data_IF_149130612204
#
_entry.id   IF_149130612204
#
_cell.length_a   1.000
_cell.length_b   1.000
_cell.length_c   1.000
_cell.angle_alpha   90.00
_cell.angle_beta   90.00
_cell.angle_gamma   90.00
#
_symmetry.space_group_name_H-M   'P 1'
#
loop_
_entity.id
_entity.type
_entity.pdbx_description
1 polymer ?
#
# COMPACT_ATOMS: atom_id res chain seq x y z
N UNK A 1 38.12 -12.21 -27.54
CA UNK A 1 36.84 -12.90 -27.31
C UNK A 1 36.85 -13.47 -25.65
N UNK A 2 36.25 -12.28 -25.45
CA UNK A 2 36.21 -11.87 -23.88
C UNK A 2 35.30 -12.69 -22.98
N UNK A 3 35.40 -13.89 -21.90
CA UNK A 3 35.19 -14.64 -21.31
C UNK A 3 33.80 -13.85 -20.89
N UNK A 4 32.14 -14.69 -21.35
CA UNK A 4 30.82 -13.99 -20.73
C UNK A 4 31.17 -14.41 -19.12
N UNK A 5 30.52 -13.18 -18.43
CA UNK A 5 30.19 -13.52 -17.12
C UNK A 5 29.21 -14.53 -16.22
N UNK A 6 29.60 -15.35 -15.47
CA UNK A 6 28.34 -15.93 -14.98
C UNK A 6 27.18 -15.64 -15.16
N UNK A 7 25.46 -15.80 -15.50
CA UNK A 7 24.53 -16.04 -14.95
C UNK A 7 24.02 -16.26 -13.66
N UNK A 8 24.07 -14.93 -12.95
CA UNK A 8 23.74 -15.29 -11.50
C UNK A 8 22.92 -16.10 -10.99
N UNK A 9 23.21 -16.96 -10.47
CA UNK A 9 21.99 -17.93 -10.24
C UNK A 9 20.74 -17.51 -9.66
N UNK A 10 19.34 -17.91 -10.17
CA UNK A 10 18.42 -17.78 -10.02
C UNK A 10 18.31 -17.76 -7.89
N UNK A 11 18.32 -18.50 -7.86
CA UNK A 11 18.61 -18.63 -6.13
C UNK A 11 19.15 -17.24 -5.59
N UNK A 12 19.63 -16.75 -5.72
CA UNK A 12 20.35 -15.20 -5.75
C UNK A 12 19.39 -14.51 -5.81
N UNK A 13 18.58 -14.28 -6.84
CA UNK A 13 17.23 -13.30 -7.32
C UNK A 13 16.27 -13.34 -6.27
N UNK A 14 15.95 -14.99 -5.92
CA UNK A 14 15.35 -14.43 -4.67
C UNK A 14 15.43 -14.72 -3.59
N UNK A 15 16.76 -14.12 -2.88
CA UNK A 15 17.30 -13.66 -1.68
C UNK A 15 16.67 -12.44 -1.88
N UNK A 16 16.95 -11.47 -3.28
CA UNK A 16 17.50 -10.15 -3.64
C UNK A 16 16.19 -9.54 -3.63
N UNK A 17 14.74 -10.56 -3.72
CA UNK A 17 13.18 -10.15 -3.87
C UNK A 17 13.13 -10.23 -2.10
N UNK A 18 13.69 -10.52 -1.71
CA UNK A 18 13.48 -10.65 -0.14
C UNK A 18 13.68 -9.48 0.92
N UNK A 19 15.11 -8.66 -0.07
CA UNK A 19 15.21 -7.79 0.76
C UNK A 19 15.13 -6.28 0.20
N UNK A 20 14.30 -6.16 -0.83
CA UNK A 20 13.80 -5.14 -1.72
C UNK A 20 12.15 -5.01 -1.44
N UNK A 21 12.13 -5.70 -0.70
CA UNK A 21 10.37 -5.12 0.16
C UNK A 21 10.10 -3.86 0.56
N UNK A 22 11.08 -3.20 0.73
CA UNK A 22 11.04 -2.02 1.84
C UNK A 22 11.33 -0.80 0.86
N UNK A 23 11.60 -0.76 -0.44
CA UNK A 23 11.73 0.88 -1.15
C UNK A 23 11.23 1.16 -2.53
N UNK A 24 10.40 0.39 -2.55
CA UNK A 24 9.21 1.01 -3.51
C UNK A 24 8.10 1.24 -3.52
N UNK A 25 7.49 2.29 -3.40
CA UNK A 25 6.42 3.00 -3.44
C UNK A 25 6.74 4.51 -3.61
N UNK A 26 6.92 5.69 -4.65
CA UNK A 26 6.98 6.30 -4.46
C UNK A 26 6.99 7.41 -5.98
N UNK A 27 5.37 6.81 -6.61
CA UNK A 27 5.05 7.68 -7.95
C UNK A 27 3.77 7.60 -7.85
N UNK A 28 2.93 8.81 -8.16
CA UNK A 28 1.76 9.24 -8.67
C UNK A 28 0.61 9.18 -8.54
N UNK A 29 0.13 10.73 -7.47
CA UNK A 29 -1.56 10.77 -7.75
C UNK A 29 -1.35 12.05 -8.86
N UNK A 30 -2.89 11.79 -9.38
CA UNK A 30 -3.02 12.63 -10.69
C UNK A 30 -4.54 12.95 -10.08
N UNK A 31 -4.71 14.21 -10.15
CA UNK A 31 -6.18 14.36 -9.34
C UNK A 31 -7.24 15.16 -10.77
N UNK A 32 -8.57 14.43 -10.96
CA UNK A 32 -9.76 15.01 -11.23
C UNK A 32 -10.83 15.35 -10.92
N UNK A 33 -10.82 17.22 -11.10
CA UNK A 33 -12.20 17.33 -10.81
C UNK A 33 -13.68 17.57 -11.43
N UNK A 34 -14.31 17.23 -10.80
CA UNK A 34 -15.81 17.43 -11.43
C UNK A 34 -16.91 18.48 -10.44
N UNK A 35 -16.89 18.97 -11.16
CA UNK A 35 -18.36 20.16 -10.50
C UNK A 35 -19.41 20.30 -10.85
N UNK A 36 -20.30 20.51 -9.85
CA UNK A 36 -21.95 20.34 -9.86
C UNK A 36 -22.25 21.25 -9.00
N UNK A 37 -23.62 21.86 -9.64
CA UNK A 37 -24.08 22.71 -9.35
C UNK A 37 -25.37 22.93 -8.51
N UNK A 38 -25.56 24.14 -8.32
CA UNK A 38 -26.87 24.54 -7.21
C UNK A 38 -28.17 24.48 -6.99
N UNK A 39 -29.18 23.96 -6.08
CA UNK A 39 -30.63 24.61 -6.47
C UNK A 39 -31.05 24.25 -4.64
N UNK A 40 -31.39 25.44 -4.59
CA UNK A 40 -32.61 26.02 -3.51
C UNK A 40 -33.26 24.99 -2.25
N UNK A 41 -32.96 26.49 -1.40
CA UNK A 41 -33.96 26.58 0.04
C UNK A 41 -35.36 26.66 0.16
N UNK A 42 -36.00 26.65 1.00
CA UNK A 42 -35.53 26.38 2.46
C UNK A 42 -36.27 25.59 3.59
N UNK A 43 -36.86 25.19 5.00
CA UNK A 43 -36.49 24.99 5.93
C UNK A 43 -35.91 25.29 7.26
N UNK A 44 -36.66 25.77 8.20
CA UNK A 44 -35.19 26.03 9.20
C UNK A 44 -35.33 25.81 10.60
N UNK A 45 -34.32 24.96 10.92
CA UNK A 45 -33.70 24.52 12.18
C UNK A 45 -32.60 25.48 12.50
N UNK A 46 -31.99 26.06 13.47
CA UNK A 46 -30.94 27.40 14.02
C UNK A 46 -30.12 26.09 14.48
N UNK A 47 -29.35 25.38 13.27
CA UNK A 47 -27.88 24.76 13.58
C UNK A 47 -27.46 26.04 13.38
N UNK A 48 -26.84 26.38 14.58
CA UNK A 48 -25.15 27.53 14.49
C UNK A 48 -24.53 26.86 13.23
N UNK A 49 -24.44 27.65 12.06
CA UNK A 49 -23.53 27.27 10.62
C UNK A 49 -22.36 27.62 11.31
N UNK A 50 -21.23 26.83 11.48
CA UNK A 50 -19.89 27.43 11.85
C UNK A 50 -19.28 28.79 10.61
N UNK A 51 -19.41 29.44 11.18
CA UNK A 51 -18.67 30.68 10.47
C UNK A 51 -17.84 30.29 9.06
N UNK A 52 -18.25 30.65 7.90
CA UNK A 52 -17.50 30.42 6.76
C UNK A 52 -15.48 30.52 7.41
N UNK A 53 -15.42 32.01 8.04
CA UNK A 53 -14.25 32.15 8.40
C UNK A 53 -13.45 31.22 8.91
N UNK A 54 -14.08 30.40 9.84
CA UNK A 54 -13.85 28.95 10.71
C UNK A 54 -12.91 27.55 9.45
N UNK A 55 -13.94 27.63 8.85
CA UNK A 55 -13.57 26.16 7.89
C UNK A 55 -12.75 26.59 7.03
N UNK A 56 -12.34 28.13 6.66
CA UNK A 56 -11.21 28.74 5.83
C UNK A 56 -9.55 28.43 6.61
N UNK A 57 -9.56 28.87 7.61
CA UNK A 57 -8.58 28.71 8.74
C UNK A 57 -8.24 26.99 8.76
N UNK A 58 -9.32 26.26 9.32
CA UNK A 58 -8.90 24.84 9.64
C UNK A 58 -8.42 24.32 8.27
N UNK A 59 -8.69 24.67 6.93
CA UNK A 59 -8.21 23.98 5.71
C UNK A 59 -6.72 24.82 5.74
N UNK A 60 -6.53 26.06 5.71
CA UNK A 60 -5.27 26.38 5.55
C UNK A 60 -4.00 25.55 6.67
N UNK A 61 -5.09 25.57 7.72
CA UNK A 61 -4.10 24.65 8.40
C UNK A 61 -3.80 23.73 8.77
N UNK A 62 -4.18 23.03 7.80
CA UNK A 62 -4.47 21.11 7.49
C UNK A 62 -2.96 21.50 6.34
N UNK A 63 -3.75 22.47 5.29
CA UNK A 63 -2.74 22.43 4.27
C UNK A 63 -1.07 22.61 4.68
N UNK A 64 -0.73 23.67 5.89
CA UNK A 64 0.47 23.64 6.31
C UNK A 64 0.97 22.75 6.90
N UNK A 65 0.18 21.62 7.34
CA UNK A 65 0.44 20.45 8.20
C UNK A 65 0.67 19.31 7.30
N UNK A 66 -0.02 19.40 6.10
CA UNK A 66 0.55 18.24 5.20
C UNK A 66 2.04 18.88 4.48
N UNK A 67 1.98 19.81 4.28
CA UNK A 67 3.29 20.33 3.07
C UNK A 67 4.24 20.14 4.64
N UNK A 68 4.71 20.24 6.12
CA UNK A 68 5.32 19.81 6.64
C UNK A 68 5.68 18.49 6.91
N UNK A 69 4.68 17.44 6.59
CA UNK A 69 4.84 16.47 6.85
C UNK A 69 5.44 15.37 5.64
N UNK A 70 5.43 16.53 4.38
CA UNK A 70 5.67 15.38 3.29
C UNK A 70 7.41 15.88 3.55
N UNK A 71 8.27 16.29 3.89
CA UNK A 71 9.59 16.65 3.94
C UNK A 71 10.21 16.25 5.80
N UNK A 72 9.18 16.39 6.80
CA UNK A 72 9.88 15.96 8.13
C UNK A 72 9.91 14.88 8.17
N UNK A 73 11.30 15.08 9.33
CA UNK A 73 12.04 13.53 9.84
C UNK A 73 10.91 13.10 11.18
N UNK A 74 11.23 11.59 11.24
CA UNK A 74 10.69 10.74 12.34
C UNK A 74 10.11 11.67 13.74
N UNK A 75 11.42 12.68 13.64
CA UNK A 75 10.69 13.53 15.20
C UNK A 75 9.56 13.72 15.30
N UNK A 76 9.98 14.99 14.10
CA UNK A 76 8.72 15.73 13.16
C UNK A 76 7.61 15.50 13.39
N UNK A 77 7.82 14.33 12.60
CA UNK A 77 6.17 13.26 12.30
C UNK A 77 5.43 12.71 13.48
N UNK A 78 6.24 12.39 15.29
CA UNK A 78 5.93 11.90 15.88
C UNK A 78 5.15 13.61 17.00
N UNK A 79 6.34 14.45 16.21
CA UNK A 79 5.73 15.72 17.24
C UNK A 79 4.35 16.47 16.47
N UNK A 80 4.03 16.27 15.25
CA UNK A 80 2.50 16.21 14.83
C UNK A 80 1.97 15.53 15.04
N UNK A 81 2.14 14.24 15.24
CA UNK A 81 1.67 12.94 15.66
C UNK A 81 0.75 13.78 17.18
N UNK A 82 1.60 13.65 18.23
CA UNK A 82 0.93 13.95 19.20
C UNK A 82 0.37 15.07 19.74
N UNK A 83 0.66 16.17 18.91
CA UNK A 83 0.21 17.32 19.04
C UNK A 83 -1.41 17.62 18.68
N UNK A 84 -1.77 16.18 17.88
CA UNK A 84 -3.24 16.51 17.35
C UNK A 84 -3.91 16.51 18.47
N UNK A 85 -4.88 17.72 18.75
CA UNK A 85 -6.12 17.66 19.37
C UNK A 85 -7.13 16.24 18.71
N UNK A 86 -7.76 15.81 19.59
CA UNK A 86 -8.54 14.46 19.30
C UNK A 86 -9.48 14.84 18.81
N UNK A 87 -10.41 16.15 19.07
CA UNK A 87 -11.66 16.73 19.07
C UNK A 87 -11.72 17.78 17.35
N UNK A 88 -10.55 18.37 17.39
CA UNK A 88 -10.44 18.65 15.76
C UNK A 88 -10.52 17.96 14.56
N UNK A 89 -11.61 17.34 14.21
CA UNK A 89 -12.09 16.54 13.30
C UNK A 89 -11.00 17.33 11.76
N UNK A 90 -9.84 16.99 11.88
CA UNK A 90 -9.07 17.09 10.60
C UNK A 90 -10.66 17.08 9.49
N UNK A 91 -10.92 17.82 8.70
CA UNK A 91 -12.31 17.35 7.90
C UNK A 91 -12.02 16.30 6.86
N UNK A 92 -10.62 15.87 6.51
CA UNK A 92 -10.16 15.16 5.22
C UNK A 92 -9.44 13.87 6.35
N UNK A 93 -9.58 12.99 5.65
CA UNK A 93 -8.41 11.91 5.79
C UNK A 93 -6.66 11.74 5.59
N UNK A 94 -6.90 13.02 4.66
CA UNK A 94 -5.34 13.16 4.26
C UNK A 94 -4.20 13.48 5.36
N UNK A 95 -4.34 14.08 6.27
CA UNK A 95 -3.13 13.78 7.47
C UNK A 95 -3.01 12.52 7.66
N UNK A 96 -3.50 11.80 7.95
CA UNK A 96 -3.64 10.61 8.45
C UNK A 96 -2.81 9.38 7.51
N UNK A 97 -3.56 9.87 6.51
CA UNK A 97 -2.70 9.07 5.15
C UNK A 97 -1.62 9.27 4.86
N UNK A 98 -1.05 10.48 4.79
CA UNK A 98 0.14 11.44 5.26
C UNK A 98 1.39 10.98 6.07
N UNK A 99 0.99 11.05 7.34
CA UNK A 99 1.72 10.57 8.12
C UNK A 99 1.95 8.93 8.49
N UNK A 100 0.94 8.27 8.25
CA UNK A 100 1.08 6.73 7.76
C UNK A 100 2.14 6.52 6.69
N UNK A 101 1.94 6.68 5.66
CA UNK A 101 3.09 6.64 4.77
C UNK A 101 4.52 7.09 4.95
N UNK A 102 4.61 8.34 5.51
CA UNK A 102 6.08 8.57 5.92
C UNK A 102 6.53 7.81 6.98
N UNK A 103 5.84 7.89 8.67
CA UNK A 103 6.14 6.90 8.89
C UNK A 103 6.52 5.43 8.85
N UNK A 104 5.94 4.82 7.92
CA UNK A 104 5.81 3.49 7.22
C UNK A 104 7.29 3.59 6.43
N UNK A 105 7.57 4.46 5.96
CA UNK A 105 8.80 5.04 5.01
C UNK A 105 10.24 4.99 5.49
N UNK A 106 10.07 5.94 6.82
CA UNK A 106 10.77 5.52 7.90
C UNK A 106 10.69 4.21 8.81
N UNK A 107 10.50 3.47 8.40
CA UNK A 107 10.27 1.52 9.07
C UNK A 107 9.41 1.99 10.16
N UNK A 108 8.78 2.62 10.96
CA UNK A 108 8.37 2.52 11.64
C UNK A 108 6.69 1.95 11.85
N UNK A 109 6.95 0.62 11.69
CA UNK A 109 5.23 -0.08 11.19
C UNK A 109 4.09 0.67 12.22
N UNK A 110 5.21 -0.28 13.52
CA UNK A 110 3.80 -0.19 14.74
C UNK A 110 3.24 1.71 14.70
N UNK A 111 3.73 2.34 14.82
CA UNK A 111 3.47 3.96 14.71
C UNK A 111 2.64 4.37 14.19
N UNK A 112 2.77 4.38 12.56
CA UNK A 112 2.10 4.30 11.47
C UNK A 112 0.78 3.44 11.42
N UNK A 113 0.76 1.80 12.07
CA UNK A 113 -0.55 1.09 12.67
C UNK A 113 -1.84 1.91 13.60
N UNK A 114 -0.99 2.59 14.47
CA UNK A 114 -2.11 3.66 15.35
C UNK A 114 -2.52 4.75 14.86
N UNK A 115 -1.77 5.63 13.98
CA UNK A 115 -1.67 6.56 13.49
C UNK A 115 -3.26 6.27 12.49
N UNK A 116 -3.00 5.13 11.34
CA UNK A 116 -3.83 4.85 10.16
C UNK A 116 -5.14 4.72 10.78
N UNK A 117 -4.75 3.98 12.46
CA UNK A 117 -6.50 2.91 13.05
C UNK A 117 -6.76 4.40 13.83
N UNK A 118 -6.87 5.13 14.02
CA UNK A 118 -7.27 6.42 14.38
C UNK A 118 -7.68 7.03 13.40
N UNK A 119 -7.03 7.10 12.44
CA UNK A 119 -7.93 7.82 11.16
C UNK A 119 -8.84 7.18 11.24
N UNK A 120 -9.05 5.65 10.85
CA UNK A 120 -10.22 4.68 10.47
C UNK A 120 -11.23 4.82 11.01
N UNK A 121 -10.88 5.30 12.83
CA UNK A 121 -11.83 5.51 13.41
C UNK A 121 -13.15 6.79 12.94
N UNK A 122 -12.73 7.56 12.11
CA UNK A 122 -13.12 8.67 11.50
C UNK A 122 -13.53 7.94 10.11
N UNK A 123 -13.07 7.60 9.23
CA UNK A 123 -13.03 7.40 8.16
C UNK A 123 -12.99 5.68 8.03
N UNK A 124 -14.09 4.74 8.39
CA UNK A 124 -13.61 2.92 8.35
C UNK A 124 -13.45 2.58 7.06
N UNK A 125 -14.21 3.25 5.66
CA UNK A 125 -13.99 3.13 4.47
C UNK A 125 -13.06 3.67 3.46
N UNK A 126 -12.06 4.31 4.13
CA UNK A 126 -10.84 4.89 3.23
C UNK A 126 -10.19 4.08 2.80
N UNK A 127 -10.04 3.81 1.35
CA UNK A 127 -9.52 2.91 1.09
C UNK A 127 -7.79 3.23 1.42
N UNK A 128 -7.13 3.97 1.09
CA UNK A 128 -6.12 4.12 1.36
C UNK A 128 -5.38 3.89 2.91
N UNK A 129 -6.57 4.34 3.92
CA UNK A 129 -5.81 4.22 4.91
C UNK A 129 -5.80 2.89 5.91
N UNK A 130 -6.77 1.94 5.11
CA UNK A 130 -7.56 0.43 4.61
C UNK A 130 -5.67 -0.23 4.14
N UNK A 131 -5.36 0.02 3.30
CA UNK A 131 -4.06 -0.20 2.35
C UNK A 131 -3.42 0.28 3.31
N UNK A 132 -2.87 1.22 4.12
CA UNK A 132 -1.91 1.78 4.98
C UNK A 132 -1.46 0.66 6.39
N UNK A 133 -3.16 0.61 6.74
CA UNK A 133 -3.15 -0.48 7.80
C UNK A 133 -2.41 -1.98 7.56
N UNK A 134 -2.95 -2.74 6.10
CA UNK A 134 -2.81 -3.69 5.84
C UNK A 134 -0.93 -3.80 5.54
N UNK A 135 -0.68 -2.69 5.01
CA UNK A 135 1.19 -2.60 5.28
C UNK A 135 1.63 -2.65 6.47
N UNK A 136 1.41 -2.53 7.37
CA UNK A 136 1.91 -1.74 8.54
C UNK A 136 1.53 -3.38 9.17
N UNK A 137 0.26 -3.91 9.32
CA UNK A 137 0.27 -4.73 9.86
C UNK A 137 1.42 -6.11 9.72
N UNK A 138 1.24 -6.40 8.11
CA UNK A 138 2.34 -7.12 7.45
C UNK A 138 3.74 -6.74 7.63
N UNK A 139 4.57 -5.74 8.02
CA UNK A 139 5.23 -5.14 8.06
C UNK A 139 6.09 -5.75 9.75
N UNK A 140 4.86 -5.42 10.80
CA UNK A 140 5.04 -5.74 11.59
C UNK A 140 4.83 -7.37 12.15
N UNK A 141 4.59 -8.30 11.44
CA UNK A 141 3.98 -9.60 11.19
C UNK A 141 3.01 -9.99 11.73
N UNK A 142 1.75 -8.81 11.85
CA UNK A 142 0.65 -9.54 11.47
C UNK A 142 -0.03 -10.14 10.56
N UNK A 143 0.34 -10.89 10.07
CA UNK A 143 0.27 -11.46 8.70
C UNK A 143 -1.20 -11.74 8.36
N UNK A 144 -1.92 -12.42 9.12
CA UNK A 144 -3.54 -13.25 8.94
C UNK A 144 -4.62 -11.87 9.18
N UNK A 145 -3.82 -10.82 10.16
CA UNK A 145 -4.81 -9.65 10.18
C UNK A 145 -4.55 -8.90 8.86
N UNK A 146 -3.00 -8.68 8.65
CA UNK A 146 -3.02 -8.28 7.17
C UNK A 146 -3.39 -8.86 5.99
N UNK A 147 -3.76 -10.07 5.89
CA UNK A 147 -4.08 -10.72 4.51
C UNK A 147 -5.79 -10.13 4.60
N UNK A 148 -6.82 -10.31 5.50
CA UNK A 148 -7.70 -10.70 5.72
C UNK A 148 -8.53 -8.62 5.29
N UNK A 149 -7.29 -7.97 5.36
CA UNK A 149 -7.85 -6.47 5.51
C UNK A 149 -7.56 -6.23 3.67
N UNK A 150 -6.69 -7.09 3.25
CA UNK A 150 -6.12 -6.79 1.70
C UNK A 150 -7.27 -7.55 1.11
N UNK A 151 -7.49 -8.61 1.49
CA UNK A 151 -8.58 -9.95 0.71
C UNK A 151 -9.63 -8.35 0.74
N UNK A 152 -10.60 -8.15 1.77
CA UNK A 152 -11.59 -7.41 1.66
C UNK A 152 -11.57 -6.41 0.64
N UNK A 153 -10.12 -5.66 0.52
CA UNK A 153 -10.22 -4.71 -0.18
C UNK A 153 -10.06 -5.09 -1.99
N UNK A 154 -9.43 -6.28 -2.29
CA UNK A 154 -9.64 -7.11 -3.37
C UNK A 154 -11.13 -7.54 -3.64
N UNK A 155 -11.53 -7.89 -2.81
CA UNK A 155 -13.12 -8.10 -3.35
C UNK A 155 -13.59 -6.58 -3.41
N UNK A 156 -13.97 -5.55 -2.94
CA UNK A 156 -14.59 -4.27 -2.73
C UNK A 156 -14.49 -3.48 -4.18
N UNK A 157 -13.51 -3.47 -4.95
CA UNK A 157 -12.73 -3.00 -6.10
C UNK A 157 -11.93 -3.64 -6.33
N UNK A 158 -11.46 -3.34 -8.14
CA UNK A 158 -10.17 -3.96 -8.63
C UNK A 158 -9.13 -3.33 -7.94
N UNK A 159 -8.37 -3.74 -7.34
CA UNK A 159 -7.14 -3.34 -6.95
C UNK A 159 -5.96 -2.72 -7.54
N UNK A 160 -5.37 -1.92 -7.29
CA UNK A 160 -3.77 -1.57 -8.17
C UNK A 160 -3.05 -2.73 -8.12
N UNK A 161 -2.00 -2.36 -8.74
CA UNK A 161 -0.78 -3.02 -8.46
C UNK A 161 -0.13 -3.26 -6.92
N UNK A 162 -0.13 -2.16 -6.17
CA UNK A 162 0.43 -1.79 -5.08
C UNK A 162 -0.16 -2.87 -4.01
N UNK A 163 -1.72 -2.79 -4.33
CA UNK A 163 -2.36 -3.88 -3.44
C UNK A 163 -2.90 -4.85 -3.43
N UNK A 164 -2.60 -5.61 -4.63
CA UNK A 164 -2.59 -7.03 -5.20
C UNK A 164 -0.88 -7.65 -4.87
N UNK A 165 0.13 -6.52 -4.87
CA UNK A 165 1.12 -6.80 -4.24
C UNK A 165 1.30 -7.47 -3.15
N UNK A 166 1.09 -6.86 -1.72
CA UNK A 166 0.70 -6.21 -0.63
C UNK A 166 0.26 -7.82 0.04
N UNK A 167 -0.83 -7.96 -0.92
CA UNK A 167 -2.06 -9.12 -0.90
C UNK A 167 -1.12 -10.48 -0.90
N UNK A 168 -0.26 -10.35 -2.07
CA UNK A 168 0.77 -11.35 -2.48
C UNK A 168 1.68 -12.17 -1.42
N UNK A 169 2.57 -10.51 -0.84
CA UNK A 169 3.44 -11.26 0.44
C UNK A 169 2.70 -11.69 1.24
N UNK A 170 1.41 -10.93 1.80
CA UNK A 170 0.69 -11.83 3.05
C UNK A 170 0.63 -13.29 2.53
N UNK A 171 0.52 -13.52 1.60
CA UNK A 171 0.71 -15.06 0.97
C UNK A 171 1.56 -15.81 1.09
N UNK A 172 2.71 -15.09 0.74
CA UNK A 172 4.05 -15.53 1.11
C UNK A 172 4.19 -16.25 2.34
N UNK A 173 4.07 -14.46 2.98
CA UNK A 173 4.55 -15.23 4.57
C UNK A 173 3.54 -16.31 5.20
N UNK A 174 1.90 -16.01 5.19
CA UNK A 174 1.44 -17.15 5.56
C UNK A 174 1.89 -18.71 5.48
N UNK A 175 2.42 -18.52 3.95
CA UNK A 175 3.00 -19.92 3.67
C UNK A 175 4.08 -20.45 4.25
N UNK A 176 5.18 -19.67 4.94
CA UNK A 176 5.87 -19.91 5.48
C UNK A 176 5.60 -20.18 6.81
N UNK A 177 4.91 -19.57 7.19
CA UNK A 177 4.41 -20.15 8.58
C UNK A 177 3.35 -21.18 8.57
N UNK A 178 3.04 -21.62 7.49
CA UNK A 178 2.16 -22.95 7.37
C UNK A 178 2.31 -23.99 8.06
N UNK A 179 1.70 -25.00 8.81
CA UNK A 179 1.85 -25.81 9.51
C UNK A 179 1.68 -27.19 9.16
N UNK A 180 1.37 -27.24 7.19
CA UNK A 180 1.51 -28.40 6.74
C UNK A 180 1.77 -28.19 5.34
N UNK A 181 2.40 -28.79 4.43
CA UNK A 181 2.13 -28.88 3.40
C UNK A 181 1.35 -28.58 2.32
N UNK A 182 0.24 -29.22 2.48
CA UNK A 182 -0.63 -28.94 1.79
C UNK A 182 -1.38 -27.41 1.92
N UNK A 183 -1.25 -26.86 3.22
CA UNK A 183 -1.27 -25.40 3.69
C UNK A 183 -0.89 -24.48 3.10
N UNK A 184 0.44 -25.16 2.89
CA UNK A 184 1.60 -23.90 2.43
C UNK A 184 0.97 -23.87 0.90
N UNK A 185 1.14 -25.02 0.32
CA UNK A 185 1.08 -25.27 -1.12
C UNK A 185 -0.50 -24.46 -1.42
N UNK A 186 -1.08 -24.42 -1.10
CA UNK A 186 -2.21 -23.15 -1.38
C UNK A 186 -2.21 -22.30 -1.34
N UNK A 187 -1.20 -21.21 -0.43
CA UNK A 187 -0.81 -19.95 0.07
C UNK A 187 0.37 -20.12 -1.30
N UNK A 188 1.21 -20.78 -1.59
CA UNK A 188 1.75 -20.35 -2.50
C UNK A 188 0.94 -20.05 -4.07
N UNK A 189 0.12 -20.75 -3.77
CA UNK A 189 -0.89 -20.70 -5.81
C UNK A 189 -2.02 -19.69 -5.88
N UNK A 190 -2.21 -19.18 -4.34
CA UNK A 190 -2.81 -17.98 -3.85
C UNK A 190 -1.96 -16.63 -4.48
N UNK A 191 -0.69 -16.70 -3.88
CA UNK A 191 0.53 -15.81 -4.16
C UNK A 191 0.57 -15.60 -5.53
N UNK A 192 0.96 -16.85 -6.40
CA UNK A 192 1.12 -17.16 -7.72
C UNK A 192 0.22 -16.13 -8.74
N UNK A 193 -1.48 -16.46 -8.32
CA UNK A 193 -2.58 -15.81 -8.96
C UNK A 193 -2.27 -14.39 -8.73
N UNK A 194 -2.14 -13.79 -7.25
CA UNK A 194 -2.35 -12.35 -7.12
C UNK A 194 -1.44 -11.77 -7.54
N UNK A 195 -0.08 -12.19 -7.47
CA UNK A 195 0.94 -11.19 -8.74
C UNK A 195 0.87 -11.55 -10.04
N UNK A 196 0.24 -12.65 -10.69
CA UNK A 196 0.11 -12.97 -11.87
C UNK A 196 -1.17 -11.96 -12.40
N UNK A 197 -2.30 -11.89 -11.51
CA UNK A 197 -2.92 -10.52 -11.95
C UNK A 197 -2.17 -9.08 -11.81
N UNK A 198 -1.60 -8.96 -10.85
CA UNK A 198 -0.60 -7.72 -10.42
C UNK A 198 -0.06 -7.02 -12.05
N UNK A 199 0.96 -8.27 -11.85
CA UNK A 199 1.74 -7.68 -13.52
C UNK A 199 0.97 -7.54 -14.67
N UNK A 200 -0.33 -8.08 -14.70
CA UNK A 200 -1.16 -8.57 -16.01
C UNK A 200 -1.78 -7.37 -15.93
N UNK A 201 -2.12 -6.67 -14.94
CA UNK A 201 -2.64 -5.12 -14.80
C UNK A 201 -2.09 -4.03 -14.52
N UNK A 202 -0.65 -3.97 -14.20
CA UNK A 202 0.44 -2.67 -14.24
C UNK A 202 1.60 -3.11 -15.39
N UNK A 203 2.06 -4.36 -15.71
CA UNK A 203 3.24 -4.47 -16.43
C UNK A 203 4.50 -3.89 -15.39
N UNK A 204 4.27 -3.68 -14.24
CA UNK A 204 5.12 -3.61 -13.11
C UNK A 204 6.13 -4.72 -13.15
N UNK A 205 7.55 -4.25 -13.41
CA UNK A 205 8.93 -5.04 -13.18
C UNK A 205 8.32 -5.82 -11.82
N UNK A 206 8.37 -4.84 -10.66
CA UNK A 206 8.18 -5.65 -9.10
C UNK A 206 6.99 -6.80 -9.40
N UNK A 207 5.66 -6.57 -9.92
CA UNK A 207 5.24 -7.49 -9.62
C UNK A 207 5.26 -8.65 -10.81
N UNK A 208 5.98 -8.39 -12.11
CA UNK A 208 6.54 -9.84 -12.75
C UNK A 208 7.33 -10.11 -12.32
N UNK A 209 8.71 -9.91 -11.53
CA UNK A 209 9.39 -10.82 -11.25
C UNK A 209 9.03 -11.72 -10.12
N UNK A 210 7.65 -10.86 -9.33
CA UNK A 210 7.13 -11.95 -8.20
C UNK A 210 6.44 -12.90 -8.64
N UNK A 211 5.70 -12.68 -9.85
CA UNK A 211 4.86 -13.61 -10.19
C UNK A 211 6.04 -14.72 -10.83
N UNK A 212 6.82 -14.23 -11.35
CA UNK A 212 7.67 -15.12 -12.25
C UNK A 212 8.27 -16.76 -10.85
N UNK A 213 8.35 -15.69 -9.97
CA UNK A 213 9.33 -16.52 -8.58
C UNK A 213 7.96 -17.35 -8.33
N UNK A 214 6.66 -16.84 -7.80
CA UNK A 214 5.53 -18.08 -7.38
C UNK A 214 5.13 -18.70 -8.67
N UNK A 215 5.12 -18.78 -9.71
CA UNK A 215 4.89 -19.86 -10.80
C UNK A 215 6.22 -20.82 -10.78
N UNK A 216 7.52 -20.68 -10.73
CA UNK A 216 8.37 -21.79 -10.07
C UNK A 216 8.26 -22.41 -8.94
N UNK A 217 7.87 -21.72 -7.41
CA UNK A 217 7.86 -22.13 -6.39
C UNK A 217 6.30 -23.32 -6.70
N UNK A 218 5.27 -23.09 -7.33
CA UNK A 218 4.32 -23.95 -7.54
C UNK A 218 4.32 -24.84 -8.78
N UNK A 219 5.76 -24.90 -8.98
CA UNK A 219 5.78 -25.98 -10.10
C UNK A 219 5.59 -25.88 -11.47
N UNK A 220 5.12 -24.24 -11.91
CA UNK A 220 4.74 -23.79 -13.23
C UNK A 220 5.80 -23.24 -14.29
N UNK A 221 6.94 -24.45 -13.98
CA UNK A 221 8.21 -23.63 -14.83
C UNK A 221 7.92 -23.31 -15.93
N UNK A 222 6.90 -23.37 -17.05
CA UNK A 222 7.02 -22.73 -18.40
C UNK A 222 6.67 -21.34 -18.10
N UNK A 223 5.41 -21.26 -17.19
CA UNK A 223 4.83 -19.83 -17.16
C UNK A 223 5.64 -19.18 -16.46
N UNK A 224 6.65 -19.52 -15.61
CA UNK A 224 7.81 -19.03 -14.73
C UNK A 224 8.77 -18.40 -15.52
N UNK A 225 9.43 -19.38 -16.34
CA UNK A 225 10.35 -18.78 -17.59
C UNK A 225 9.84 -17.66 -18.42
N UNK A 226 8.51 -18.07 -18.74
CA UNK A 226 7.90 -16.57 -19.72
C UNK A 226 7.78 -15.69 -19.03
N UNK A 227 7.44 -15.59 -17.91
CA UNK A 227 6.79 -13.97 -17.42
C UNK A 227 8.23 -13.56 -16.98
N UNK A 228 9.45 -14.18 -16.53
CA UNK A 228 10.69 -13.82 -16.27
C UNK A 228 11.36 -12.93 -17.53
N UNK A 229 10.96 -13.80 -18.63
CA UNK A 229 11.52 -13.68 -19.88
C UNK A 229 11.12 -12.04 -20.47
N UNK A 230 9.76 -11.71 -20.27
CA UNK A 230 8.89 -10.61 -20.29
C UNK A 230 9.48 -9.71 -19.71
N UNK A 231 9.66 -9.79 -18.73
CA UNK A 231 10.12 -9.22 -17.77
C UNK A 231 11.21 -8.25 -18.06
N UNK A 232 12.30 -9.05 -18.25
CA UNK A 232 13.95 -8.88 -18.93
C UNK A 232 13.53 -8.42 -19.78
N UNK A 233 12.75 -8.22 -21.19
CA UNK A 233 12.65 -8.08 -22.20
C UNK A 233 12.32 -6.25 -21.97
N UNK A 234 11.30 -6.25 -21.10
CA UNK A 234 11.00 -4.54 -20.91
C UNK A 234 12.51 -3.86 -20.06
N UNK A 235 12.88 -4.64 -19.23
CA UNK A 235 14.08 -3.71 -18.49
C UNK A 235 15.19 -3.30 -19.20
N UNK A 236 15.48 -3.97 -20.50
CA UNK A 236 16.09 -3.84 -21.70
C UNK A 236 15.84 -2.67 -22.75
N UNK A 237 15.08 -2.31 -22.52
CA UNK A 237 13.88 -1.11 -23.79
C UNK A 237 14.00 0.19 -22.42
N UNK A 238 14.27 -0.05 -21.40
CA UNK A 238 14.31 1.21 -20.58
C UNK A 238 15.83 1.79 -20.65
#
# INVERSE_FOLDING_TARGET
MAPTRPVRDLRTLTLICFRETNSITADRVNDSHASIGSIGSPNSFFVKKPETNNIQIVAEKIDQLLKRTESADLSELMSIWRSRLPEEGSGSPALFRCLGERILAHGEPLLAYDVVTAGLATWPKDTRLRQLQGLALARSGATDRANAILEDLRREAQPPEETLGMLGRTYKDLAIAAATPGQRDQFLKRAAETYAEAYRTSGGYWSGINAATMNLLVGQTAQANELARKVREQCLKE
#
